data_IF_471819327881
#
_entry.id   IF_471819327881
#
_cell.length_a   1.000
_cell.length_b   1.000
_cell.length_c   1.000
_cell.angle_alpha   90.00
_cell.angle_beta   90.00
_cell.angle_gamma   90.00
#
_symmetry.space_group_name_H-M   'P 1'
#
loop_
_entity.id
_entity.type
_entity.pdbx_description
1 polymer ?
2 non-polymer ?
3 non-polymer ?
4 non-polymer ?
5 non-polymer ?
6 non-polymer ?
7 water ?
#
# COMPACT_ATOMS: atom_id res chain seq x y z
N UNK A 4 -21.13 11.14 -6.65
CA UNK A 4 -21.67 9.74 -6.69
C UNK A 4 -21.16 9.04 -5.44
N UNK A 5 -22.01 8.26 -4.81
CA UNK A 5 -21.66 7.52 -3.57
C UNK A 5 -21.42 6.04 -3.87
N UNK A 6 -20.41 5.45 -3.21
CA UNK A 6 -20.17 4.03 -3.25
C UNK A 6 -20.31 3.47 -1.84
N UNK A 7 -20.81 2.23 -1.70
CA UNK A 7 -20.80 1.59 -0.36
C UNK A 7 -19.34 1.52 0.19
N UNK A 8 -19.16 1.69 1.50
CA UNK A 8 -17.79 1.82 2.00
C UNK A 8 -16.97 0.54 1.85
N UNK A 9 -17.67 -0.57 1.69
CA UNK A 9 -17.03 -1.86 1.47
C UNK A 9 -16.22 -1.90 0.18
N UNK A 10 -16.48 -0.91 -0.67
CA UNK A 10 -15.78 -0.73 -1.94
C UNK A 10 -14.38 -0.10 -1.78
N UNK A 11 -13.99 0.19 -0.55
CA UNK A 11 -12.73 0.93 -0.33
C UNK A 11 -11.52 0.32 -1.02
N UNK A 12 -11.47 -0.99 -1.05
CA UNK A 12 -10.35 -1.71 -1.64
C UNK A 12 -10.18 -1.34 -3.12
N UNK A 13 -11.29 -1.08 -3.78
CA UNK A 13 -11.26 -0.74 -5.22
C UNK A 13 -10.63 0.63 -5.50
N UNK A 14 -10.47 1.38 -4.42
CA UNK A 14 -9.87 2.71 -4.49
C UNK A 14 -8.41 2.72 -3.98
N UNK A 15 -8.17 2.05 -2.87
CA UNK A 15 -6.92 2.15 -2.12
C UNK A 15 -5.92 0.98 -2.24
N UNK A 16 -6.41 -0.20 -2.62
CA UNK A 16 -5.51 -1.35 -2.66
C UNK A 16 -4.32 -1.14 -3.59
N UNK A 17 -4.54 -0.38 -4.65
CA UNK A 17 -3.49 -0.20 -5.65
C UNK A 17 -2.36 0.71 -5.20
N UNK A 18 -2.52 1.29 -4.02
CA UNK A 18 -1.47 2.14 -3.43
C UNK A 18 -1.29 3.51 -4.05
N UNK A 19 -2.39 4.21 -4.36
CA UNK A 19 -2.21 5.57 -4.76
C UNK A 19 -1.67 6.45 -3.66
N UNK A 20 -0.94 7.49 -4.04
CA UNK A 20 -0.65 8.55 -3.07
C UNK A 20 -1.98 9.17 -2.69
N UNK A 21 -2.11 9.54 -1.41
CA UNK A 21 -3.33 10.20 -0.95
C UNK A 21 -3.02 11.46 -0.15
N UNK A 22 -4.03 12.32 -0.09
CA UNK A 22 -4.07 13.47 0.81
C UNK A 22 -4.91 13.05 2.03
N UNK A 23 -4.49 13.47 3.21
CA UNK A 23 -5.23 13.24 4.45
C UNK A 23 -5.74 14.63 4.87
N UNK A 24 -7.06 14.79 4.80
CA UNK A 24 -7.75 15.99 5.23
C UNK A 24 -8.19 15.82 6.69
N UNK A 25 -7.91 16.85 7.48
CA UNK A 25 -8.33 16.90 8.87
C UNK A 25 -8.95 18.26 9.20
N UNK A 26 -9.65 18.30 10.31
CA UNK A 26 -10.05 19.59 10.90
C UNK A 26 -9.75 19.51 12.38
N UNK A 27 -8.99 20.47 12.85
CA UNK A 27 -8.63 20.50 14.25
C UNK A 27 -9.78 20.91 15.15
N UNK A 28 -9.56 20.74 16.43
CA UNK A 28 -10.53 21.17 17.45
C UNK A 28 -10.82 22.68 17.35
N UNK A 29 -9.87 23.44 16.83
CA UNK A 29 -10.01 24.89 16.65
C UNK A 29 -10.77 25.28 15.40
N UNK A 30 -11.18 24.25 14.67
CA UNK A 30 -11.95 24.44 13.45
C UNK A 30 -11.20 24.63 12.17
N UNK A 31 -9.86 24.62 12.24
CA UNK A 31 -9.06 24.83 11.06
C UNK A 31 -8.85 23.51 10.27
N UNK A 32 -9.21 23.56 8.99
CA UNK A 32 -8.92 22.45 8.09
C UNK A 32 -7.45 22.40 7.72
N UNK A 33 -7.02 21.20 7.32
CA UNK A 33 -5.66 21.00 6.85
C UNK A 33 -5.61 19.82 5.89
N UNK A 34 -4.47 19.72 5.21
CA UNK A 34 -4.12 18.60 4.37
C UNK A 34 -2.67 18.22 4.61
N UNK A 35 -2.41 16.93 4.49
CA UNK A 35 -1.05 16.39 4.40
C UNK A 35 -1.03 15.32 3.32
N UNK A 36 0.17 14.88 2.95
CA UNK A 36 0.37 13.84 1.92
C UNK A 36 0.87 12.55 2.58
N UNK A 37 0.30 11.40 2.15
CA UNK A 37 0.63 10.11 2.72
C UNK A 37 0.79 9.02 1.70
N UNK A 38 1.95 8.38 1.77
CA UNK A 38 2.25 7.21 0.95
C UNK A 38 2.35 5.90 1.70
N UNK A 39 2.48 5.97 3.03
CA UNK A 39 2.58 4.76 3.85
C UNK A 39 1.20 4.36 4.37
N UNK A 40 0.52 3.54 3.59
CA UNK A 40 -0.85 3.09 3.91
C UNK A 40 -1.15 1.79 3.21
N UNK A 41 -2.17 1.11 3.75
CA UNK A 41 -2.56 -0.23 3.31
C UNK A 41 -4.07 -0.39 3.50
N UNK A 42 -4.70 -1.19 2.64
CA UNK A 42 -5.96 -1.83 3.04
C UNK A 42 -5.56 -2.89 4.07
N UNK A 43 -6.41 -3.03 5.08
CA UNK A 43 -6.28 -4.06 6.09
C UNK A 43 -7.38 -5.13 6.05
N UNK A 44 -8.58 -4.71 5.69
CA UNK A 44 -9.72 -5.62 5.69
C UNK A 44 -10.75 -5.11 4.68
N UNK A 45 -11.34 -6.02 3.91
CA UNK A 45 -12.35 -5.62 2.95
C UNK A 45 -13.63 -5.16 3.61
N UNK A 46 -14.19 -6.03 4.44
CA UNK A 46 -15.48 -5.76 5.08
C UNK A 46 -15.47 -6.29 6.49
N UNK A 47 -15.66 -5.42 7.50
CA UNK A 47 -15.67 -3.95 7.52
C UNK A 47 -14.40 -3.34 6.93
N UNK A 48 -14.54 -2.23 6.17
CA UNK A 48 -13.41 -1.66 5.44
C UNK A 48 -12.43 -0.92 6.35
N UNK A 49 -11.28 -1.55 6.59
CA UNK A 49 -10.25 -1.00 7.46
C UNK A 49 -9.00 -0.63 6.64
N UNK A 50 -8.41 0.48 7.00
CA UNK A 50 -7.20 1.05 6.35
C UNK A 50 -6.15 1.26 7.46
N UNK A 51 -4.90 0.90 7.18
CA UNK A 51 -3.78 1.25 8.03
C UNK A 51 -3.04 2.44 7.46
N UNK A 52 -2.71 3.40 8.33
CA UNK A 52 -2.14 4.67 7.94
C UNK A 52 -1.00 5.06 8.87
N UNK A 53 0.12 5.49 8.31
CA UNK A 53 1.19 6.06 9.11
C UNK A 53 1.11 7.56 9.10
N UNK A 54 0.88 8.12 10.29
CA UNK A 54 0.81 9.59 10.50
C UNK A 54 1.56 9.84 11.79
N UNK A 55 2.74 10.44 11.66
CA UNK A 55 3.60 10.65 12.81
C UNK A 55 3.59 12.06 13.38
N UNK A 56 4.26 12.24 14.52
CA UNK A 56 4.22 13.50 15.26
C UNK A 56 4.92 14.66 14.57
N UNK A 57 5.67 14.33 13.51
CA UNK A 57 6.33 15.31 12.64
C UNK A 57 5.33 16.07 11.78
N UNK A 58 4.10 15.56 11.75
CA UNK A 58 3.02 16.20 11.00
C UNK A 58 2.14 17.01 11.96
N UNK A 59 1.86 18.26 11.63
CA UNK A 59 0.91 19.03 12.45
C UNK A 59 -0.43 18.28 12.54
N UNK A 60 -0.76 17.62 11.44
CA UNK A 60 -2.03 16.86 11.32
C UNK A 60 -2.19 15.80 12.38
N UNK A 61 -1.08 15.35 12.95
CA UNK A 61 -1.15 14.35 14.04
C UNK A 61 -2.00 14.82 15.22
N UNK A 62 -1.98 16.12 15.50
CA UNK A 62 -2.74 16.68 16.60
C UNK A 62 -4.24 16.48 16.36
N UNK A 63 -4.72 16.88 15.19
CA UNK A 63 -6.14 16.75 14.88
C UNK A 63 -6.56 15.29 14.88
N UNK A 64 -5.69 14.42 14.34
CA UNK A 64 -6.03 13.00 14.29
C UNK A 64 -6.21 12.46 15.70
N UNK A 65 -5.30 12.84 16.59
CA UNK A 65 -5.36 12.39 17.97
C UNK A 65 -6.61 12.93 18.68
N UNK A 66 -6.82 14.22 18.50
CA UNK A 66 -7.83 14.97 19.26
C UNK A 66 -9.27 14.79 18.75
N UNK A 67 -9.41 14.50 17.47
CA UNK A 67 -10.73 14.41 16.84
C UNK A 67 -11.12 13.01 16.33
N UNK A 68 -10.12 12.19 16.08
CA UNK A 68 -10.38 10.82 15.63
C UNK A 68 -11.04 10.72 14.27
N UNK A 69 -10.85 11.75 13.43
CA UNK A 69 -11.52 11.79 12.12
C UNK A 69 -10.56 12.27 11.05
N UNK A 70 -10.81 11.79 9.83
CA UNK A 70 -10.14 12.34 8.66
C UNK A 70 -10.90 11.97 7.40
N UNK A 71 -10.46 12.58 6.29
CA UNK A 71 -10.90 12.15 4.95
C UNK A 71 -9.65 11.79 4.16
N UNK A 72 -9.66 10.60 3.54
CA UNK A 72 -8.61 10.26 2.60
C UNK A 72 -9.08 10.70 1.22
N UNK A 73 -8.38 11.69 0.68
CA UNK A 73 -8.72 12.30 -0.60
C UNK A 73 -7.71 11.86 -1.63
N UNK A 74 -8.18 11.21 -2.68
CA UNK A 74 -7.31 10.51 -3.61
C UNK A 74 -7.18 11.36 -4.87
N UNK A 75 -5.99 11.95 -5.08
CA UNK A 75 -5.77 12.82 -6.23
C UNK A 75 -5.41 12.05 -7.47
N UNK A 76 -5.38 12.80 -8.55
CA UNK A 76 -4.98 12.29 -9.86
C UNK A 76 -3.73 13.00 -10.36
N UNK A 77 -3.21 12.51 -11.48
CA UNK A 77 -1.90 12.99 -11.99
C UNK A 77 -1.82 14.51 -12.19
N UNK A 78 -2.94 15.14 -12.52
CA UNK A 78 -2.98 16.59 -12.78
C UNK A 78 -2.71 17.42 -11.52
N UNK A 79 -2.84 16.78 -10.35
CA UNK A 79 -2.55 17.43 -9.05
C UNK A 79 -1.18 17.09 -8.46
N UNK A 80 -0.31 16.45 -9.25
CA UNK A 80 0.93 15.93 -8.71
C UNK A 80 1.81 16.97 -7.99
N UNK A 81 2.02 18.14 -8.61
CA UNK A 81 2.90 19.13 -7.98
C UNK A 81 2.31 19.62 -6.67
N UNK A 82 1.00 19.82 -6.66
CA UNK A 82 0.30 20.28 -5.46
C UNK A 82 0.38 19.23 -4.35
N UNK A 83 0.21 17.96 -4.74
CA UNK A 83 0.34 16.85 -3.78
C UNK A 83 1.73 16.86 -3.14
N UNK A 84 2.76 17.02 -3.96
CA UNK A 84 4.11 17.07 -3.41
C UNK A 84 4.28 18.31 -2.50
N UNK A 85 3.81 19.45 -2.97
CA UNK A 85 4.01 20.68 -2.20
C UNK A 85 3.32 20.59 -0.82
N UNK A 86 2.13 20.01 -0.80
CA UNK A 86 1.37 19.83 0.45
C UNK A 86 2.18 18.99 1.46
N UNK A 87 2.96 18.08 0.92
CA UNK A 87 3.80 17.20 1.70
C UNK A 87 5.15 17.77 2.09
N UNK A 88 5.37 19.05 1.77
CA UNK A 88 6.64 19.72 2.08
C UNK A 88 6.46 21.03 2.84
N UNK A 89 5.26 21.25 3.37
CA UNK A 89 4.94 22.39 4.23
C UNK A 89 3.94 21.98 5.29
N UNK A 90 3.78 22.83 6.30
CA UNK A 90 2.92 22.51 7.44
C UNK A 90 1.76 23.47 7.64
N UNK A 91 0.63 22.88 8.02
CA UNK A 91 -0.57 23.60 8.33
C UNK A 91 -0.58 24.20 9.71
N UNK A 92 0.51 24.06 10.44
CA UNK A 92 0.59 24.75 11.73
C UNK A 92 0.52 26.25 11.47
N UNK A 93 1.09 26.67 10.33
CA UNK A 93 1.28 28.09 10.01
C UNK A 93 0.85 28.49 8.60
N UNK A 94 0.05 27.63 7.99
CA UNK A 94 -0.50 27.87 6.64
C UNK A 94 -1.90 27.26 6.50
N UNK A 95 -2.78 27.95 5.76
CA UNK A 95 -4.08 27.44 5.30
C UNK A 95 -3.87 26.80 3.92
N UNK A 96 -3.66 25.49 3.90
CA UNK A 96 -3.28 24.83 2.66
C UNK A 96 -4.39 24.79 1.63
N UNK A 97 -5.63 24.64 2.05
CA UNK A 97 -6.76 24.66 1.08
C UNK A 97 -6.73 25.99 0.31
N UNK A 98 -6.60 27.08 1.05
CA UNK A 98 -6.58 28.40 0.41
C UNK A 98 -5.35 28.63 -0.43
N UNK A 99 -4.20 28.27 0.14
CA UNK A 99 -2.92 28.54 -0.46
C UNK A 99 -2.76 27.80 -1.79
N UNK A 100 -3.29 26.56 -1.87
CA UNK A 100 -3.09 25.70 -3.03
C UNK A 100 -4.30 25.70 -3.96
N UNK A 101 -5.32 26.45 -3.56
CA UNK A 101 -6.52 26.63 -4.38
C UNK A 101 -7.44 25.41 -4.46
N UNK A 102 -7.42 24.63 -3.38
CA UNK A 102 -8.30 23.46 -3.27
C UNK A 102 -9.56 23.85 -2.49
N UNK A 103 -10.66 23.15 -2.76
CA UNK A 103 -11.94 23.51 -2.24
C UNK A 103 -12.50 22.49 -1.26
N UNK A 104 -12.73 22.91 -0.02
CA UNK A 104 -13.32 22.03 0.98
C UNK A 104 -14.79 21.93 0.76
N UNK A 105 -15.28 20.71 0.88
CA UNK A 105 -16.73 20.38 0.77
C UNK A 105 -17.13 19.64 2.03
N UNK A 106 -18.26 20.01 2.64
CA UNK A 106 -18.67 19.27 3.86
C UNK A 106 -18.91 17.78 3.63
N UNK A 107 -18.37 17.00 4.56
CA UNK A 107 -18.57 15.55 4.60
C UNK A 107 -19.87 15.22 5.34
N UNK A 108 -20.26 13.96 5.25
CA UNK A 108 -21.54 13.50 5.88
C UNK A 108 -21.39 13.06 7.33
N UNK A 109 -20.27 12.39 7.64
CA UNK A 109 -20.09 11.75 8.94
C UNK A 109 -18.96 12.28 9.80
N UNK A 110 -18.15 13.16 9.22
CA UNK A 110 -16.99 13.71 9.90
C UNK A 110 -16.93 15.22 9.65
N UNK A 111 -16.16 15.92 10.48
CA UNK A 111 -16.01 17.37 10.31
C UNK A 111 -14.81 17.77 9.48
N UNK A 112 -13.98 16.78 9.16
CA UNK A 112 -12.90 16.99 8.20
C UNK A 112 -13.54 17.14 6.81
N UNK A 113 -13.05 18.08 5.98
CA UNK A 113 -13.70 18.29 4.69
C UNK A 113 -13.25 17.31 3.59
N UNK A 114 -14.15 17.10 2.64
CA UNK A 114 -13.82 16.45 1.37
C UNK A 114 -13.07 17.47 0.51
N UNK A 115 -12.30 16.96 -0.43
CA UNK A 115 -11.59 17.81 -1.40
C UNK A 115 -12.24 17.71 -2.78
N UNK A 116 -12.83 18.80 -3.23
CA UNK A 116 -13.58 18.79 -4.50
C UNK A 116 -12.78 18.28 -5.68
N UNK A 117 -11.54 18.72 -5.75
CA UNK A 117 -10.66 18.44 -6.87
C UNK A 117 -10.11 17.01 -6.90
N UNK A 118 -10.27 16.29 -5.79
CA UNK A 118 -9.87 14.90 -5.78
C UNK A 118 -10.96 13.96 -6.31
N UNK A 119 -10.50 12.98 -7.06
CA UNK A 119 -11.37 11.99 -7.72
C UNK A 119 -12.21 11.18 -6.74
N UNK A 120 -11.57 10.75 -5.65
CA UNK A 120 -12.25 9.97 -4.61
C UNK A 120 -12.01 10.61 -3.25
N UNK A 121 -13.04 10.53 -2.40
CA UNK A 121 -12.95 10.97 -1.01
C UNK A 121 -13.57 9.90 -0.12
N UNK A 122 -12.78 9.40 0.81
CA UNK A 122 -13.22 8.35 1.76
C UNK A 122 -13.23 8.93 3.18
N UNK A 123 -14.42 9.11 3.74
CA UNK A 123 -14.59 9.60 5.10
C UNK A 123 -14.19 8.48 6.07
N UNK A 124 -13.35 8.80 7.04
CA UNK A 124 -12.81 7.82 7.98
C UNK A 124 -12.88 8.24 9.42
N UNK A 125 -13.05 7.23 10.27
CA UNK A 125 -12.86 7.39 11.71
C UNK A 125 -11.73 6.51 12.19
N UNK A 126 -10.99 7.05 13.14
CA UNK A 126 -9.95 6.28 13.85
C UNK A 126 -10.64 5.31 14.78
N UNK A 127 -10.41 4.01 14.53
CA UNK A 127 -11.04 2.98 15.32
C UNK A 127 -10.11 2.35 16.33
N UNK A 128 -8.81 2.32 16.01
CA UNK A 128 -7.83 1.67 16.88
C UNK A 128 -6.53 2.44 16.83
N UNK A 129 -6.21 3.07 17.97
CA UNK A 129 -4.94 3.80 18.11
C UNK A 129 -3.91 3.03 18.97
N UNK A 130 -4.17 1.74 19.15
CA UNK A 130 -3.30 0.90 19.98
C UNK A 130 -1.83 0.87 19.59
N UNK A 131 -1.54 1.06 18.29
CA UNK A 131 -0.18 1.05 17.77
C UNK A 131 0.26 2.41 17.27
N UNK A 132 -0.47 3.45 17.70
CA UNK A 132 -0.11 4.82 17.31
C UNK A 132 1.23 5.23 17.95
N UNK A 133 1.40 4.96 19.24
CA UNK A 133 2.69 5.30 19.90
C UNK A 133 3.82 4.42 19.36
N UNK A 134 3.53 3.14 19.22
CA UNK A 134 4.52 2.13 18.81
C UNK A 134 5.10 2.39 17.45
N UNK A 135 4.21 2.60 16.47
CA UNK A 135 4.59 2.66 15.06
C UNK A 135 4.02 3.85 14.30
N UNK A 136 3.36 4.77 15.01
CA UNK A 136 2.65 5.84 14.29
C UNK A 136 1.61 5.31 13.32
N UNK A 137 1.08 4.14 13.66
CA UNK A 137 0.06 3.46 12.88
C UNK A 137 -1.33 3.72 13.47
N UNK A 138 -2.24 4.08 12.58
CA UNK A 138 -3.64 4.34 12.90
C UNK A 138 -4.52 3.42 12.08
N UNK A 139 -5.45 2.72 12.73
CA UNK A 139 -6.43 1.90 12.01
C UNK A 139 -7.68 2.72 11.84
N UNK A 140 -8.05 2.91 10.57
CA UNK A 140 -9.21 3.73 10.16
C UNK A 140 -10.29 2.84 9.62
N UNK A 141 -11.54 3.18 9.90
CA UNK A 141 -12.68 2.53 9.22
C UNK A 141 -13.34 3.54 8.29
N UNK A 142 -13.50 3.12 7.04
CA UNK A 142 -14.15 3.96 6.02
C UNK A 142 -15.63 3.96 6.30
N UNK A 143 -16.16 5.16 6.41
CA UNK A 143 -17.60 5.41 6.64
C UNK A 143 -18.43 5.63 5.39
N UNK A 144 -17.87 6.40 4.48
CA UNK A 144 -18.53 6.82 3.22
C UNK A 144 -17.49 6.98 2.12
N UNK A 145 -17.90 6.74 0.88
CA UNK A 145 -17.03 6.94 -0.29
C UNK A 145 -17.78 7.78 -1.31
N UNK A 146 -17.10 8.82 -1.79
CA UNK A 146 -17.58 9.69 -2.84
C UNK A 146 -16.65 9.65 -4.03
N UNK A 147 -17.23 9.51 -5.22
CA UNK A 147 -16.45 9.49 -6.46
C UNK A 147 -16.95 10.54 -7.43
N UNK A 148 -16.01 11.27 -8.02
CA UNK A 148 -16.30 12.22 -9.09
C UNK A 148 -16.36 11.46 -10.42
N UNK A 149 -17.54 10.92 -10.70
CA UNK A 149 -17.70 10.00 -11.83
C UNK A 149 -17.65 10.72 -13.17
N UNK A 150 -17.73 12.04 -13.13
CA UNK A 150 -17.67 12.87 -14.34
C UNK A 150 -16.25 13.25 -14.73
N UNK A 151 -15.32 13.05 -13.81
CA UNK A 151 -13.96 13.54 -14.03
C UNK A 151 -13.34 12.90 -15.25
N UNK A 152 -12.67 13.73 -16.05
CA UNK A 152 -12.08 13.23 -17.29
C UNK A 152 -10.73 12.59 -17.06
N UNK A 153 -9.89 13.27 -16.30
CA UNK A 153 -8.59 12.70 -15.92
C UNK A 153 -8.76 11.90 -14.64
N UNK A 154 -8.48 10.61 -14.74
CA UNK A 154 -8.66 9.70 -13.61
C UNK A 154 -7.43 8.87 -13.28
N UNK A 155 -6.30 9.13 -13.94
CA UNK A 155 -5.10 8.34 -13.63
C UNK A 155 -4.53 8.71 -12.28
N UNK A 156 -4.34 7.68 -11.49
CA UNK A 156 -3.75 7.82 -10.16
C UNK A 156 -2.24 7.78 -10.28
N UNK A 157 -1.60 8.27 -9.21
CA UNK A 157 -0.14 8.30 -9.13
C UNK A 157 0.30 7.59 -7.86
N UNK A 158 1.44 6.93 -7.96
CA UNK A 158 1.99 6.11 -6.90
C UNK A 158 3.39 6.53 -6.56
N UNK A 159 3.63 6.80 -5.28
CA UNK A 159 4.95 7.29 -4.88
C UNK A 159 5.97 6.16 -4.81
N UNK A 160 7.09 6.36 -5.52
CA UNK A 160 8.20 5.43 -5.52
C UNK A 160 9.34 5.93 -4.64
N UNK A 161 9.05 6.95 -3.85
CA UNK A 161 10.04 7.61 -3.00
C UNK A 161 10.70 8.81 -3.66
N UNK A 162 11.11 9.74 -2.82
CA UNK A 162 11.92 10.87 -3.24
C UNK A 162 11.26 11.75 -4.30
N UNK A 163 9.94 11.74 -4.31
CA UNK A 163 9.23 12.60 -5.23
C UNK A 163 9.06 12.06 -6.64
N UNK A 164 9.43 10.81 -6.82
CA UNK A 164 9.18 10.10 -8.08
C UNK A 164 7.88 9.31 -7.99
N UNK A 165 7.06 9.40 -9.03
CA UNK A 165 5.77 8.72 -9.11
C UNK A 165 5.65 7.90 -10.38
N UNK A 166 4.97 6.77 -10.27
CA UNK A 166 4.43 6.11 -11.46
C UNK A 166 3.01 6.65 -11.69
N UNK A 167 2.64 6.81 -12.96
CA UNK A 167 1.32 7.24 -13.37
C UNK A 167 0.63 6.03 -14.00
N UNK A 168 -0.61 5.78 -13.60
CA UNK A 168 -1.32 4.63 -14.17
C UNK A 168 -1.35 4.68 -15.70
N UNK A 169 -1.11 3.52 -16.27
CA UNK A 169 -1.19 3.25 -17.70
C UNK A 169 -2.44 2.45 -18.01
N UNK A 170 -2.25 1.39 -18.77
CA UNK A 170 -3.38 0.51 -19.08
C UNK A 170 -3.83 -0.29 -17.89
N UNK A 171 -5.08 -0.75 -17.94
CA UNK A 171 -5.64 -1.67 -16.97
C UNK A 171 -5.79 -3.05 -17.59
N UNK A 172 -5.35 -4.04 -16.85
CA UNK A 172 -5.59 -5.46 -17.16
C UNK A 172 -6.81 -5.90 -16.40
N UNK A 173 -7.71 -6.64 -17.05
CA UNK A 173 -8.89 -7.15 -16.33
C UNK A 173 -8.86 -8.66 -16.38
N UNK A 174 -8.33 -9.24 -15.30
CA UNK A 174 -8.19 -10.69 -15.13
C UNK A 174 -9.26 -11.23 -14.19
N UNK A 175 -10.39 -10.54 -14.13
CA UNK A 175 -11.47 -10.94 -13.24
C UNK A 175 -11.96 -12.36 -13.44
N UNK A 176 -11.87 -12.84 -14.67
CA UNK A 176 -12.30 -14.20 -14.98
C UNK A 176 -11.48 -15.23 -14.21
N UNK A 177 -10.27 -14.85 -13.83
CA UNK A 177 -9.33 -15.77 -13.14
C UNK A 177 -9.52 -15.78 -11.61
N UNK A 178 -10.40 -14.91 -11.10
CA UNK A 178 -10.59 -14.76 -9.64
C UNK A 178 -11.64 -15.76 -9.14
N UNK A 179 -11.32 -17.01 -9.34
CA UNK A 179 -12.27 -18.10 -9.06
C UNK A 179 -12.53 -18.35 -7.58
N UNK A 180 -11.56 -17.98 -6.75
CA UNK A 180 -11.62 -18.14 -5.29
C UNK A 180 -12.36 -16.95 -4.63
N UNK A 181 -12.56 -15.87 -5.39
CA UNK A 181 -12.93 -14.55 -4.78
C UNK A 181 -14.18 -13.92 -5.38
N UNK A 182 -15.08 -14.77 -5.83
CA UNK A 182 -16.36 -14.30 -6.40
C UNK A 182 -17.16 -13.54 -5.33
N UNK B 4 22.06 -7.95 -8.67
CA UNK B 4 22.53 -6.71 -8.01
C UNK B 4 21.82 -6.55 -6.68
N UNK B 5 22.51 -5.90 -5.77
CA UNK B 5 22.03 -5.76 -4.41
C UNK B 5 21.80 -4.30 -4.08
N UNK B 6 20.76 -4.05 -3.33
CA UNK B 6 20.49 -2.71 -2.82
C UNK B 6 20.49 -2.77 -1.31
N UNK B 7 20.95 -1.70 -0.65
CA UNK B 7 20.81 -1.66 0.79
C UNK B 7 19.35 -1.75 1.19
N UNK B 8 19.07 -2.45 2.30
CA UNK B 8 17.67 -2.73 2.63
C UNK B 8 16.86 -1.45 2.93
N UNK B 9 17.56 -0.37 3.27
CA UNK B 9 16.92 0.92 3.51
C UNK B 9 16.26 1.47 2.28
N UNK B 10 16.57 0.84 1.16
CA UNK B 10 15.98 1.21 -0.15
C UNK B 10 14.59 0.62 -0.36
N UNK B 11 14.11 -0.14 0.61
CA UNK B 11 12.84 -0.89 0.44
C UNK B 11 11.69 0.00 -0.01
N UNK B 12 11.62 1.22 0.52
CA UNK B 12 10.51 2.12 0.14
C UNK B 12 10.44 2.38 -1.34
N UNK B 13 11.61 2.35 -1.98
CA UNK B 13 11.73 2.66 -3.41
C UNK B 13 11.15 1.55 -4.27
N UNK B 14 10.90 0.41 -3.63
CA UNK B 14 10.34 -0.77 -4.31
C UNK B 14 8.84 -0.96 -3.91
N UNK B 15 8.53 -0.77 -2.64
CA UNK B 15 7.21 -1.15 -2.11
C UNK B 15 6.22 -0.02 -1.81
N UNK B 16 6.70 1.20 -1.61
CA UNK B 16 5.78 2.31 -1.26
C UNK B 16 4.70 2.51 -2.32
N UNK B 17 5.03 2.24 -3.58
CA UNK B 17 4.10 2.50 -4.67
C UNK B 17 2.95 1.51 -4.76
N UNK B 18 3.00 0.51 -3.89
CA UNK B 18 1.90 -0.45 -3.83
C UNK B 18 1.81 -1.47 -4.95
N UNK B 19 2.94 -2.01 -5.40
CA UNK B 19 2.85 -3.09 -6.39
C UNK B 19 2.21 -4.32 -5.79
N UNK B 20 1.52 -5.10 -6.61
CA UNK B 20 1.15 -6.45 -6.16
C UNK B 20 2.43 -7.23 -5.95
N UNK B 21 2.44 -8.09 -4.94
CA UNK B 21 3.60 -8.90 -4.66
C UNK B 21 3.26 -10.38 -4.47
N UNK B 22 4.27 -11.22 -4.65
CA UNK B 22 4.22 -12.61 -4.23
C UNK B 22 4.94 -12.74 -2.90
N UNK B 23 4.41 -13.60 -2.05
CA UNK B 23 5.06 -13.92 -0.78
C UNK B 23 5.52 -15.38 -0.88
N UNK B 24 6.83 -15.55 -0.84
CA UNK B 24 7.51 -16.82 -0.86
C UNK B 24 7.81 -17.27 0.56
N UNK B 25 7.43 -18.50 0.83
CA UNK B 25 7.71 -19.11 2.11
C UNK B 25 8.36 -20.50 1.93
N UNK B 26 8.91 -20.99 3.02
CA UNK B 26 9.29 -22.38 3.08
C UNK B 26 8.90 -22.90 4.44
N UNK B 27 8.11 -23.95 4.46
CA UNK B 27 7.64 -24.55 5.69
C UNK B 27 8.74 -25.20 6.46
N UNK B 28 8.41 -25.50 7.72
CA UNK B 28 9.27 -26.29 8.58
C UNK B 28 9.61 -27.62 7.93
N UNK B 29 8.71 -28.04 7.05
CA UNK B 29 8.85 -29.30 6.29
C UNK B 29 9.78 -29.21 5.07
N UNK B 30 10.31 -28.02 4.83
CA UNK B 30 11.20 -27.81 3.73
C UNK B 30 10.56 -27.51 2.38
N UNK B 31 9.24 -27.49 2.32
CA UNK B 31 8.54 -27.25 1.05
C UNK B 31 8.32 -25.75 0.83
N UNK B 32 8.70 -25.28 -0.36
CA UNK B 32 8.50 -23.89 -0.76
C UNK B 32 7.07 -23.69 -1.24
N UNK B 33 6.62 -22.43 -1.11
CA UNK B 33 5.30 -22.03 -1.62
C UNK B 33 5.30 -20.57 -2.00
N UNK B 34 4.24 -20.19 -2.71
CA UNK B 34 3.97 -18.80 -3.06
C UNK B 34 2.50 -18.51 -2.81
N UNK B 35 2.23 -17.26 -2.40
CA UNK B 35 0.89 -16.66 -2.43
C UNK B 35 0.99 -15.24 -2.99
N UNK B 36 -0.17 -14.63 -3.22
CA UNK B 36 -0.25 -13.28 -3.77
C UNK B 36 -0.85 -12.32 -2.70
N UNK B 37 -0.25 -11.14 -2.57
CA UNK B 37 -0.63 -10.19 -1.53
C UNK B 37 -0.72 -8.76 -2.05
N UNK B 38 -1.91 -8.18 -1.87
CA UNK B 38 -2.15 -6.78 -2.18
C UNK B 38 -2.35 -5.86 -0.98
N UNK B 39 -2.57 -6.47 0.20
CA UNK B 39 -2.78 -5.69 1.44
C UNK B 39 -1.44 -5.57 2.17
N UNK B 40 -0.70 -4.50 1.82
CA UNK B 40 0.61 -4.26 2.43
C UNK B 40 0.97 -2.78 2.33
N UNK B 41 1.90 -2.38 3.19
CA UNK B 41 2.42 -1.02 3.19
C UNK B 41 3.81 -0.98 3.70
N UNK B 42 4.50 0.09 3.35
CA UNK B 42 5.69 0.49 4.10
C UNK B 42 5.22 1.08 5.42
N UNK B 43 5.95 0.77 6.50
CA UNK B 43 5.71 1.33 7.82
C UNK B 43 6.77 2.31 8.27
N UNK B 44 8.00 2.04 7.87
CA UNK B 44 9.15 2.83 8.29
C UNK B 44 10.24 2.72 7.24
N UNK B 45 10.91 3.84 6.96
CA UNK B 45 11.97 3.86 5.97
C UNK B 45 13.20 3.16 6.52
N UNK B 46 13.64 3.62 7.69
CA UNK B 46 14.86 3.09 8.34
C UNK B 46 14.65 2.98 9.84
N UNK B 47 14.77 1.75 10.41
CA UNK B 47 14.92 0.49 9.69
C UNK B 47 13.72 0.22 8.81
N UNK B 48 13.92 -0.60 7.77
CA UNK B 48 12.87 -0.80 6.77
C UNK B 48 11.85 -1.82 7.24
N UNK B 49 10.68 -1.32 7.61
CA UNK B 49 9.58 -2.14 8.12
C UNK B 49 8.43 -2.10 7.13
N UNK B 50 7.82 -3.26 6.97
CA UNK B 50 6.70 -3.49 6.07
C UNK B 50 5.55 -4.11 6.88
N UNK B 51 4.33 -3.62 6.66
CA UNK B 51 3.14 -4.31 7.19
C UNK B 51 2.44 -5.12 6.14
N UNK B 52 2.10 -6.33 6.53
CA UNK B 52 1.59 -7.37 5.62
C UNK B 52 0.40 -8.06 6.21
N UNK B 53 -0.68 -8.18 5.44
CA UNK B 53 -1.82 -8.99 5.87
C UNK B 53 -1.72 -10.38 5.25
N UNK B 54 -1.60 -11.38 6.11
CA UNK B 54 -1.56 -12.78 5.69
C UNK B 54 -2.39 -13.55 6.71
N UNK B 55 -3.53 -14.06 6.25
CA UNK B 55 -4.51 -14.65 7.16
C UNK B 55 -4.59 -16.17 7.08
N UNK B 56 -5.38 -16.77 7.98
CA UNK B 56 -5.38 -18.23 8.13
C UNK B 56 -6.02 -18.97 6.99
N UNK B 57 -6.65 -18.22 6.10
CA UNK B 57 -7.22 -18.73 4.83
C UNK B 57 -6.12 -19.10 3.83
N UNK B 58 -4.88 -18.69 4.14
CA UNK B 58 -3.74 -19.04 3.30
C UNK B 58 -2.96 -20.19 3.92
N UNK B 59 -2.68 -21.23 3.15
CA UNK B 59 -1.77 -22.29 3.64
C UNK B 59 -0.47 -21.67 4.15
N UNK B 60 -0.01 -20.64 3.44
CA UNK B 60 1.24 -19.95 3.74
C UNK B 60 1.32 -19.39 5.17
N UNK B 61 0.15 -19.18 5.77
CA UNK B 61 0.09 -18.64 7.14
C UNK B 61 0.83 -19.57 8.12
N UNK B 62 0.81 -20.87 7.83
CA UNK B 62 1.46 -21.82 8.74
C UNK B 62 2.98 -21.59 8.73
N UNK B 63 3.56 -21.53 7.54
CA UNK B 63 5.02 -21.33 7.46
C UNK B 63 5.41 -19.98 8.06
N UNK B 64 4.60 -18.96 7.80
CA UNK B 64 4.92 -17.63 8.34
C UNK B 64 4.96 -17.67 9.86
N UNK B 65 3.92 -18.26 10.42
CA UNK B 65 3.78 -18.42 11.85
C UNK B 65 4.96 -19.20 12.45
N UNK B 66 5.24 -20.34 11.84
CA UNK B 66 6.19 -21.32 12.36
C UNK B 66 7.64 -20.91 12.17
N UNK B 67 7.94 -20.28 11.04
CA UNK B 67 9.32 -19.98 10.66
C UNK B 67 9.71 -18.52 10.84
N UNK B 68 8.72 -17.65 10.80
CA UNK B 68 9.02 -16.22 10.90
C UNK B 68 9.79 -15.58 9.76
N UNK B 69 9.73 -16.20 8.60
CA UNK B 69 10.49 -15.77 7.42
C UNK B 69 9.64 -15.76 6.19
N UNK B 70 10.00 -14.86 5.28
CA UNK B 70 9.46 -14.87 3.94
C UNK B 70 10.33 -14.05 3.01
N UNK B 71 10.01 -14.16 1.72
CA UNK B 71 10.57 -13.26 0.69
C UNK B 71 9.41 -12.60 -0.02
N UNK B 72 9.46 -11.26 -0.12
CA UNK B 72 8.52 -10.51 -0.93
C UNK B 72 9.15 -10.42 -2.31
N UNK B 73 8.54 -11.13 -3.25
CA UNK B 73 9.01 -11.21 -4.60
C UNK B 73 8.09 -10.35 -5.47
N UNK B 74 8.68 -9.34 -6.13
CA UNK B 74 7.91 -8.29 -6.80
C UNK B 74 7.89 -8.61 -8.30
N UNK B 75 6.72 -8.99 -8.83
CA UNK B 75 6.57 -9.33 -10.23
C UNK B 75 6.37 -8.11 -11.09
N UNK B 76 6.45 -8.36 -12.39
CA UNK B 76 6.24 -7.38 -13.40
C UNK B 76 5.02 -7.77 -14.27
N UNK B 77 4.65 -6.88 -15.18
CA UNK B 77 3.42 -7.03 -15.96
C UNK B 77 3.32 -8.35 -16.74
N UNK B 78 4.44 -8.83 -17.19
CA UNK B 78 4.48 -10.09 -17.95
C UNK B 78 4.04 -11.33 -17.16
N UNK B 79 4.11 -11.20 -15.84
CA UNK B 79 3.69 -12.28 -14.92
C UNK B 79 2.26 -12.15 -14.38
N UNK B 80 1.48 -11.23 -14.94
CA UNK B 80 0.15 -10.93 -14.37
C UNK B 80 -0.75 -12.17 -14.19
N UNK B 81 -0.90 -13.01 -15.22
CA UNK B 81 -1.78 -14.20 -15.06
C UNK B 81 -1.22 -15.19 -14.02
N UNK B 82 0.10 -15.35 -14.01
CA UNK B 82 0.70 -16.20 -12.98
C UNK B 82 0.42 -15.67 -11.58
N UNK B 83 0.54 -14.36 -11.43
CA UNK B 83 0.29 -13.74 -10.12
C UNK B 83 -1.15 -13.94 -9.68
N UNK B 84 -2.09 -13.69 -10.57
CA UNK B 84 -3.49 -13.92 -10.21
C UNK B 84 -3.76 -15.38 -9.90
N UNK B 85 -3.24 -16.26 -10.74
CA UNK B 85 -3.52 -17.68 -10.55
C UNK B 85 -2.95 -18.21 -9.23
N UNK B 86 -1.77 -17.72 -8.86
CA UNK B 86 -1.14 -18.09 -7.57
C UNK B 86 -2.06 -17.72 -6.40
N UNK B 87 -2.80 -16.63 -6.59
CA UNK B 87 -3.72 -16.10 -5.59
C UNK B 87 -5.10 -16.75 -5.57
N UNK B 88 -5.25 -17.78 -6.39
CA UNK B 88 -6.55 -18.50 -6.53
C UNK B 88 -6.41 -20.04 -6.41
N UNK B 89 -5.27 -20.47 -5.92
CA UNK B 89 -5.00 -21.89 -5.65
C UNK B 89 -4.11 -21.99 -4.41
N UNK B 90 -4.07 -23.18 -3.78
CA UNK B 90 -3.34 -23.36 -2.54
C UNK B 90 -2.21 -24.35 -2.66
N UNK B 91 -1.15 -24.00 -1.96
CA UNK B 91 0.07 -24.77 -1.90
C UNK B 91 0.00 -25.95 -0.95
N UNK B 92 -1.14 -26.14 -0.28
CA UNK B 92 -1.28 -27.22 0.67
C UNK B 92 -1.06 -28.53 0.00
N UNK B 93 -1.46 -28.59 -1.27
CA UNK B 93 -1.34 -29.82 -2.08
C UNK B 93 -0.88 -29.60 -3.54
N UNK B 94 -0.35 -28.43 -3.84
CA UNK B 94 0.15 -28.12 -5.20
C UNK B 94 1.55 -27.48 -5.06
N UNK B 95 2.48 -27.86 -5.93
CA UNK B 95 3.81 -27.23 -6.04
C UNK B 95 3.71 -26.07 -7.01
N UNK B 96 3.56 -24.86 -6.46
CA UNK B 96 3.34 -23.71 -7.31
C UNK B 96 4.58 -23.30 -8.12
N UNK B 97 5.76 -23.36 -7.52
CA UNK B 97 7.00 -23.04 -8.28
C UNK B 97 7.05 -23.92 -9.53
N UNK B 98 6.80 -25.21 -9.31
CA UNK B 98 6.87 -26.18 -10.41
C UNK B 98 5.76 -25.95 -11.43
N UNK B 99 4.54 -25.81 -10.92
CA UNK B 99 3.38 -25.67 -11.80
C UNK B 99 3.49 -24.45 -12.69
N UNK B 100 3.90 -23.33 -12.12
CA UNK B 100 3.92 -22.08 -12.84
C UNK B 100 5.27 -21.79 -13.52
N UNK B 101 6.20 -22.72 -13.42
CA UNK B 101 7.48 -22.56 -14.10
C UNK B 101 8.34 -21.44 -13.54
N UNK B 102 8.25 -21.24 -12.23
CA UNK B 102 9.09 -20.27 -11.53
C UNK B 102 10.23 -21.02 -10.84
N UNK B 103 11.36 -20.30 -10.70
CA UNK B 103 12.57 -20.89 -10.20
C UNK B 103 12.94 -20.36 -8.82
N UNK B 104 12.97 -21.27 -7.81
CA UNK B 104 13.42 -20.87 -6.50
C UNK B 104 14.92 -20.78 -6.46
N UNK B 105 15.43 -19.73 -5.83
CA UNK B 105 16.86 -19.45 -5.68
C UNK B 105 17.17 -19.27 -4.20
N UNK B 106 18.30 -19.80 -3.72
CA UNK B 106 18.61 -19.60 -2.31
C UNK B 106 18.73 -18.11 -1.92
N UNK B 107 18.13 -17.80 -0.80
CA UNK B 107 18.26 -16.52 -0.12
C UNK B 107 19.47 -16.51 0.82
N UNK B 108 19.86 -15.32 1.23
CA UNK B 108 21.03 -15.16 2.11
C UNK B 108 20.77 -15.28 3.60
N UNK B 109 19.62 -14.76 4.04
CA UNK B 109 19.31 -14.63 5.48
C UNK B 109 18.11 -15.44 5.96
N UNK B 110 17.39 -16.02 5.01
CA UNK B 110 16.17 -16.79 5.27
C UNK B 110 16.17 -18.07 4.43
N UNK B 111 15.37 -19.04 4.84
CA UNK B 111 15.28 -20.33 4.17
C UNK B 111 14.19 -20.33 3.08
N UNK B 112 13.35 -19.30 3.09
CA UNK B 112 12.37 -19.08 1.99
C UNK B 112 13.14 -18.68 0.74
N UNK B 113 12.74 -19.22 -0.43
CA UNK B 113 13.50 -18.90 -1.64
C UNK B 113 13.16 -17.54 -2.29
N UNK B 114 14.16 -16.99 -2.97
CA UNK B 114 13.94 -15.91 -3.93
C UNK B 114 13.26 -16.50 -5.17
N UNK B 115 12.54 -15.67 -5.90
CA UNK B 115 11.96 -16.03 -7.17
C UNK B 115 12.73 -15.42 -8.34
N UNK B 116 13.40 -16.27 -9.13
CA UNK B 116 14.32 -15.77 -10.13
C UNK B 116 13.67 -14.81 -11.11
N UNK B 117 12.41 -15.12 -11.47
CA UNK B 117 11.69 -14.40 -12.54
C UNK B 117 11.11 -13.05 -12.05
N UNK B 118 11.20 -12.79 -10.74
CA UNK B 118 10.74 -11.51 -10.20
C UNK B 118 11.84 -10.49 -10.22
N UNK B 119 11.48 -9.29 -10.66
CA UNK B 119 12.42 -8.18 -10.77
C UNK B 119 13.11 -7.81 -9.45
N UNK B 120 12.34 -7.80 -8.36
CA UNK B 120 12.90 -7.53 -7.03
C UNK B 120 12.53 -8.65 -6.09
N UNK B 121 13.46 -8.95 -5.20
CA UNK B 121 13.24 -9.89 -4.10
C UNK B 121 13.75 -9.28 -2.83
N UNK B 122 12.86 -9.18 -1.85
CA UNK B 122 13.16 -8.61 -0.53
C UNK B 122 13.03 -9.68 0.55
N UNK B 123 14.17 -10.05 1.12
CA UNK B 123 14.20 -11.04 2.18
C UNK B 123 13.72 -10.37 3.45
N UNK B 124 12.77 -11.02 4.11
CA UNK B 124 12.12 -10.49 5.35
C UNK B 124 12.07 -11.46 6.50
N UNK B 125 12.17 -10.87 7.69
CA UNK B 125 11.89 -11.58 8.92
C UNK B 125 10.71 -10.95 9.62
N UNK B 126 9.89 -11.80 10.23
CA UNK B 126 8.80 -11.34 11.11
C UNK B 126 9.41 -10.81 12.35
N UNK B 127 9.22 -9.51 12.63
CA UNK B 127 9.78 -8.91 13.82
C UNK B 127 8.77 -8.68 14.94
N UNK B 128 7.52 -8.53 14.54
CA UNK B 128 6.44 -8.27 15.51
C UNK B 128 5.17 -8.95 15.05
N UNK B 129 4.76 -9.95 15.84
CA UNK B 129 3.50 -10.68 15.61
C UNK B 129 2.39 -10.26 16.56
N UNK B 130 2.57 -9.11 17.20
CA UNK B 130 1.62 -8.67 18.20
C UNK B 130 0.18 -8.50 17.76
N UNK B 131 0.02 -8.13 16.49
CA UNK B 131 -1.30 -7.89 15.89
C UNK B 131 -1.66 -8.96 14.85
N UNK B 132 -0.92 -10.07 14.87
CA UNK B 132 -1.22 -11.17 13.94
C UNK B 132 -2.59 -11.79 14.23
N UNK B 133 -2.88 -12.06 15.49
CA UNK B 133 -4.20 -12.59 15.84
C UNK B 133 -5.32 -11.57 15.58
N UNK B 134 -5.07 -10.35 16.02
CA UNK B 134 -6.02 -9.22 15.97
C UNK B 134 -6.50 -8.89 14.55
N UNK B 135 -5.52 -8.72 13.68
CA UNK B 135 -5.76 -8.19 12.36
C UNK B 135 -5.14 -9.02 11.22
N UNK B 136 -4.51 -10.15 11.55
CA UNK B 136 -3.73 -10.89 10.54
C UNK B 136 -2.60 -10.02 9.96
N UNK B 137 -2.15 -9.07 10.78
CA UNK B 137 -1.07 -8.12 10.42
C UNK B 137 0.26 -8.62 10.96
N UNK B 138 1.25 -8.67 10.06
CA UNK B 138 2.62 -9.05 10.40
C UNK B 138 3.55 -7.89 10.10
N UNK B 139 4.40 -7.53 11.08
CA UNK B 139 5.43 -6.53 10.85
C UNK B 139 6.71 -7.22 10.46
N UNK B 140 7.17 -6.90 9.27
CA UNK B 140 8.36 -7.52 8.68
C UNK B 140 9.50 -6.49 8.58
N UNK B 141 10.72 -6.94 8.81
CA UNK B 141 11.89 -6.08 8.52
C UNK B 141 12.62 -6.66 7.34
N UNK B 142 12.89 -5.80 6.36
CA UNK B 142 13.63 -6.19 5.16
C UNK B 142 15.12 -6.35 5.54
N UNK B 143 15.66 -7.53 5.20
CA UNK B 143 17.04 -7.91 5.47
C UNK B 143 17.99 -7.66 4.29
N UNK B 144 17.48 -7.95 3.10
CA UNK B 144 18.25 -7.89 1.87
C UNK B 144 17.33 -7.59 0.70
N UNK B 145 17.87 -6.92 -0.31
CA UNK B 145 17.14 -6.60 -1.56
C UNK B 145 17.99 -6.98 -2.75
N UNK B 146 17.41 -7.79 -3.64
CA UNK B 146 18.07 -8.24 -4.87
C UNK B 146 17.28 -7.77 -6.06
N UNK B 147 17.97 -7.15 -7.01
CA UNK B 147 17.34 -6.61 -8.22
C UNK B 147 17.92 -7.27 -9.45
N UNK B 148 17.03 -7.70 -10.33
CA UNK B 148 17.45 -8.24 -11.66
C UNK B 148 17.64 -7.06 -12.61
N UNK B 149 18.84 -6.48 -12.57
CA UNK B 149 19.10 -5.23 -13.27
C UNK B 149 19.13 -5.45 -14.78
N UNK B 150 19.32 -6.70 -15.20
CA UNK B 150 19.36 -7.04 -16.66
C UNK B 150 17.97 -7.26 -17.28
N UNK B 151 16.94 -7.26 -16.44
CA UNK B 151 15.62 -7.70 -16.90
C UNK B 151 15.08 -6.70 -17.93
N UNK B 152 14.53 -7.21 -19.02
CA UNK B 152 14.09 -6.31 -20.10
C UNK B 152 12.77 -5.61 -19.74
N UNK B 153 11.81 -6.39 -19.25
CA UNK B 153 10.52 -5.82 -18.82
C UNK B 153 10.58 -5.51 -17.33
N UNK B 154 10.33 -4.25 -16.99
CA UNK B 154 10.41 -3.84 -15.58
C UNK B 154 9.17 -3.13 -15.05
N UNK B 155 8.08 -3.10 -15.82
CA UNK B 155 6.87 -2.41 -15.33
C UNK B 155 6.17 -3.23 -14.23
N UNK B 156 5.87 -2.54 -13.15
CA UNK B 156 5.09 -3.10 -12.04
C UNK B 156 3.61 -2.94 -12.30
N UNK B 157 2.85 -3.76 -11.60
CA UNK B 157 1.38 -3.73 -11.69
C UNK B 157 0.79 -3.61 -10.25
N UNK B 158 -0.41 -3.06 -10.18
CA UNK B 158 -1.04 -2.76 -8.89
C UNK B 158 -2.45 -3.32 -8.92
N UNK B 159 -2.84 -4.06 -7.89
CA UNK B 159 -4.19 -4.61 -7.85
C UNK B 159 -5.20 -3.54 -7.44
N UNK B 160 -6.22 -3.38 -8.27
CA UNK B 160 -7.34 -2.45 -8.00
C UNK B 160 -8.56 -3.16 -7.48
N UNK B 161 -8.39 -4.44 -7.17
CA UNK B 161 -9.51 -5.28 -6.74
C UNK B 161 -10.07 -6.11 -7.88
N UNK B 162 -10.58 -7.28 -7.52
CA UNK B 162 -11.39 -8.10 -8.41
C UNK B 162 -10.64 -8.53 -9.67
N UNK B 163 -9.32 -8.60 -9.56
CA UNK B 163 -8.51 -9.10 -10.66
C UNK B 163 -8.18 -8.04 -11.70
N UNK B 164 -8.53 -6.80 -11.37
CA UNK B 164 -8.15 -5.64 -12.19
C UNK B 164 -6.80 -5.09 -11.73
N UNK B 165 -5.92 -4.80 -12.69
CA UNK B 165 -4.59 -4.26 -12.37
C UNK B 165 -4.23 -3.05 -13.20
N UNK B 166 -3.67 -2.02 -12.58
CA UNK B 166 -3.06 -0.92 -13.32
C UNK B 166 -1.62 -1.28 -13.59
N UNK B 167 -1.21 -0.95 -14.80
CA UNK B 167 0.16 -1.15 -15.26
C UNK B 167 0.86 0.21 -15.23
N UNK B 168 2.04 0.28 -14.63
CA UNK B 168 2.77 1.54 -14.57
C UNK B 168 3.00 2.07 -15.99
N UNK B 169 2.71 3.36 -16.16
CA UNK B 169 2.87 4.07 -17.44
C UNK B 169 4.01 5.05 -17.34
N UNK B 170 3.66 6.33 -17.42
CA UNK B 170 4.68 7.40 -17.34
C UNK B 170 5.29 7.43 -15.93
N UNK B 171 6.55 7.80 -15.85
CA UNK B 171 7.20 8.17 -14.60
C UNK B 171 7.29 9.67 -14.54
N UNK B 172 7.05 10.23 -13.35
CA UNK B 172 7.02 11.67 -13.11
C UNK B 172 7.94 12.00 -11.93
N UNK B 173 9.05 12.73 -12.17
CA UNK B 173 10.08 12.98 -11.15
C UNK B 173 9.99 14.41 -10.63
N UNK B 174 9.43 14.53 -9.44
CA UNK B 174 9.26 15.81 -8.79
C UNK B 174 10.20 15.95 -7.60
N UNK B 175 11.32 15.27 -7.69
CA UNK B 175 12.31 15.30 -6.64
C UNK B 175 12.78 16.69 -6.27
N UNK B 176 12.85 17.57 -7.25
CA UNK B 176 13.28 18.93 -6.98
C UNK B 176 12.38 19.68 -6.04
N UNK B 177 11.15 19.19 -5.88
CA UNK B 177 10.16 19.84 -5.02
C UNK B 177 10.17 19.28 -3.61
N UNK B 178 11.00 18.28 -3.39
CA UNK B 178 11.05 17.59 -2.09
C UNK B 178 11.99 18.32 -1.11
N UNK B 179 11.67 19.57 -0.86
CA UNK B 179 12.57 20.44 -0.10
C UNK B 179 12.68 20.06 1.37
N UNK B 180 11.66 19.40 1.89
CA UNK B 180 11.57 19.06 3.31
C UNK B 180 12.26 17.71 3.58
N UNK B 181 12.59 17.01 2.50
CA UNK B 181 12.96 15.58 2.60
C UNK B 181 14.32 15.17 2.02
N UNK B 182 15.27 16.08 2.09
CA UNK B 182 16.62 15.80 1.56
C UNK B 182 17.36 14.69 2.32
X LIG C 1 4.05 11.80 6.35
X LIG C 1 3.54 10.79 7.13
X LIG C 1 3.33 10.95 8.34
X LIG C 1 3.21 9.57 6.56
X LIG C 1 3.38 9.28 5.24
X LIG C 1 3.02 8.16 4.79
X LIG C 1 3.92 10.30 4.41
X LIG C 1 4.10 10.11 3.05
X LIG C 1 4.50 11.20 2.27
X LIG C 1 4.60 11.05 0.89
X LIG C 1 5.06 12.10 0.07
X LIG C 1 5.02 11.95 -1.44
X LIG C 1 5.34 13.36 0.68
X LIG C 1 5.64 14.55 -0.19
X LIG C 1 5.20 13.51 2.05
X LIG C 1 4.79 12.45 2.85
X LIG C 1 4.68 12.61 4.25
X LIG C 1 4.18 11.58 4.99
X LIG C 1 5.12 13.82 4.99
X LIG C 1 3.94 14.77 5.27
X LIG C 1 3.11 14.90 4.15
X LIG C 1 4.58 16.13 5.61
X LIG C 1 5.32 16.04 6.81
X LIG C 1 3.60 17.29 5.66
X LIG C 1 4.37 18.50 5.60
X LIG C 1 2.77 17.30 6.93
X LIG C 1 1.83 18.37 6.85
X LIG C 1 1.19 18.96 8.23
X LIG C 1 0.38 20.12 7.77
X LIG C 1 0.36 17.87 8.86
X LIG C 1 2.33 19.37 9.14
X LIG D 1 0.05 0.06 0.09
X LIG E 1 -14.75 -11.55 -9.59
X LIG E 1 -14.61 -12.68 -9.09
X LIG E 1 -13.74 -10.99 -10.03
X LIG E 1 -16.10 -10.96 -9.69
X LIG F 1 -8.76 -10.91 -1.80
X LIG F 1 -8.29 -11.11 -3.14
X LIG F 1 -7.84 -11.72 -0.92
X LIG F 1 -7.74 -12.93 -1.60
X LIG F 1 -8.37 -12.03 0.47
X LIG F 1 -7.39 -11.66 1.43
X LIG G 1 -1.80 33.05 1.41
X LIG G 1 -1.34 31.78 0.94
X LIG G 1 -1.07 33.56 2.67
X LIG G 1 -1.98 34.13 3.56
X LIG G 1 -0.22 32.58 3.48
X LIG G 1 -0.36 32.85 4.86
X LIG H 1 1.22 33.07 7.82
X LIG H 1 1.46 31.92 6.95
X LIG H 1 0.59 32.61 9.13
X LIG H 1 1.49 32.27 10.20
X LIG H 1 2.89 32.44 9.97
X LIG H 1 3.77 32.07 11.19
X LIG H 1 2.97 31.77 12.35
X LIG I 1 -4.37 -13.05 0.79
X LIG I 1 -3.91 -12.49 1.94
X LIG I 1 -3.84 -13.15 2.99
X LIG I 1 -3.56 -11.15 1.95
X LIG I 1 -3.61 -10.37 0.80
X LIG I 1 -3.27 -9.16 0.91
X LIG I 1 -4.05 -10.95 -0.41
X LIG I 1 -4.08 -10.22 -1.57
X LIG I 1 -4.41 -10.90 -2.76
X LIG I 1 -4.41 -10.19 -3.97
X LIG I 1 -4.76 -10.78 -5.17
X LIG I 1 -4.60 -10.05 -6.49
X LIG I 1 -5.11 -12.15 -5.15
X LIG I 1 -5.35 -12.89 -6.46
X LIG I 1 -5.10 -12.87 -3.94
X LIG I 1 -4.77 -12.25 -2.73
X LIG I 1 -4.79 -12.93 -1.53
X LIG I 1 -4.38 -12.32 -0.39
X LIG I 1 -5.27 -14.33 -1.41
X LIG I 1 -4.15 -15.37 -1.42
X LIG I 1 -3.18 -15.06 -2.44
X LIG I 1 -4.78 -16.75 -1.69
X LIG I 1 -5.64 -17.09 -0.63
X LIG I 1 -3.81 -17.86 -2.04
X LIG I 1 -4.56 -18.90 -2.67
X LIG I 1 -3.09 -18.43 -0.84
X LIG I 1 -2.17 -19.44 -1.29
X LIG I 1 -1.67 -20.51 -0.19
X LIG I 1 -0.79 -21.43 -1.02
X LIG I 1 -0.90 -19.77 0.89
X LIG I 1 -2.91 -21.21 0.37
X LIG J 1 17.45 -21.23 9.64
X LIG K 1 8.69 10.88 3.44
X LIG K 1 8.40 11.78 2.37
X LIG K 1 7.69 11.14 4.56
X LIG K 1 7.54 12.52 4.61
X LIG K 1 8.20 10.74 5.94
X LIG K 1 7.15 10.23 6.74
X LIG L 1 7.37 6.17 9.41
X LIG L 1 7.33 6.95 8.23
X LIG L 1 8.79 6.36 9.97
X LIG L 1 8.89 7.02 11.20
X LIG L 1 9.42 7.27 9.00
X LIG L 1 9.96 6.41 8.09
#
# INVERSE_FOLDING_TARGET
GXRNELPPENAYRILESGPIVLVSTRGADGRANLMTMGFHMMMQHEPPLVGAIIGPWDYSHQALSETGECVLAVPTVDLAETVVDIGNCSGDALDKFGHFGLTPVPAQTVDAPLVRQCWANLECRVVDDGWARRYNLWVLEVQRIWIDTARKETRLIHHQGDGRFSVDGDTLDLGERMTKWRHLXG
GXRNELPPENAYRILESGPIVLVSTRGADGRANLMTMGFHMMMQHEPPLVGAIIGPWDYSHQALSETGECVLAVPTVDLAETVVDIGNCSGDALDKFGHFGLTPVPAQTVDAPLVRQCWANLECRVVDDGWARRYNLWVLEVQRIWIDTARKETRLIHHQGDGRFSVDGDTLDLGERMTKWRHLXG
FMN N1 C2 O2 N3 C4 O4 C4A N5 C5A C6 C7 C7M C8 C8M C9 C9A N10 C10 C1' C2' O2' C3' O3' C4' O4' C5' O5' P O1P O2P O3P
NA NA
ACT C O OXT CH3
GOL C1 O1 C2 O2 C3 O3
GOL C1 O1 C2 O2 C3 O3
PEG C1 O1 C2 O2 C3 C4 O4
FMN N1 C2 O2 N3 C4 O4 C4A N5 C5A C6 C7 C7M C8 C8M C9 C9A N10 C10 C1' C2' O2' C3' O3' C4' O4' C5' O5' P O1P O2P O3P
NA NA
GOL C1 O1 C2 O2 C3 O3
GOL C1 O1 C2 O2 C3 O3
#
